data_IF_848277693330
#
_entry.id   IF_848277693330
#
_cell.length_a   1.000
_cell.length_b   1.000
_cell.length_c   1.000
_cell.angle_alpha   90.00
_cell.angle_beta   90.00
_cell.angle_gamma   90.00
#
_symmetry.space_group_name_H-M   'P 1'
#
loop_
_entity.id
_entity.type
_entity.pdbx_description
1 polymer ?
#
# COMPACT_ATOMS: atom_id res chain seq x y z
N UNK A 1 4.21 0.01 3.27
CA UNK A 1 3.06 0.96 2.94
C UNK A 1 3.93 2.55 3.45
N UNK A 2 3.47 3.63 3.64
CA UNK A 2 4.58 4.95 4.31
C UNK A 2 4.40 4.27 5.78
N UNK A 3 5.82 5.03 6.57
CA UNK A 3 6.21 5.09 5.96
C UNK A 3 7.66 3.69 6.48
N UNK A 4 7.60 3.14 7.34
CA UNK A 4 8.19 2.02 7.75
C UNK A 4 8.43 0.50 6.85
N UNK A 5 7.13 1.06 6.30
CA UNK A 5 7.20 -0.50 4.63
C UNK A 5 7.97 -0.38 3.57
N UNK A 6 8.66 1.04 3.92
CA UNK A 6 9.82 1.32 2.70
C UNK A 6 10.70 0.54 3.06
N UNK A 7 11.17 0.69 4.06
CA UNK A 7 12.23 -0.36 4.74
C UNK A 7 12.36 -1.53 4.01
N UNK A 8 11.69 -2.19 3.94
CA UNK A 8 11.19 -3.39 3.18
C UNK A 8 11.16 -3.56 1.88
N UNK A 9 9.98 -2.66 1.19
CA UNK A 9 9.20 -2.73 -0.02
C UNK A 9 10.24 -2.50 -0.66
N UNK A 10 11.14 -1.55 -0.40
CA UNK A 10 12.13 -1.01 -1.56
C UNK A 10 13.28 -1.86 -2.11
N UNK A 11 13.92 -2.33 -1.21
CA UNK A 11 15.08 -3.44 -1.34
C UNK A 11 13.78 -4.84 -2.33
N UNK A 12 13.19 -4.87 -1.58
CA UNK A 12 11.86 -6.46 -2.31
C UNK A 12 11.60 -6.42 -3.87
N UNK A 13 11.63 -4.73 -4.10
CA UNK A 13 11.16 -4.36 -4.87
C UNK A 13 12.23 -4.63 -5.92
N UNK A 14 13.58 -3.66 -5.74
CA UNK A 14 15.28 -3.73 -6.59
C UNK A 14 15.12 -5.45 -6.36
N UNK A 15 15.16 -6.47 -5.55
CA UNK A 15 15.90 -7.83 -6.23
C UNK A 15 14.64 -8.60 -6.81
N UNK A 16 13.49 -8.16 -7.07
CA UNK A 16 12.87 -8.79 -8.15
C UNK A 16 12.79 -8.30 -9.53
N UNK A 17 13.34 -6.99 -9.49
CA UNK A 17 13.26 -6.39 -10.77
C UNK A 17 11.60 -6.00 -10.94
N UNK A 18 11.25 -5.42 -10.27
CA UNK A 18 9.62 -4.91 -9.94
C UNK A 18 9.98 -3.09 -9.89
N UNK A 19 9.13 -2.50 -10.27
CA UNK A 19 8.75 -0.99 -9.67
C UNK A 19 8.45 -1.21 -8.61
N UNK A 20 8.91 -0.04 -7.91
CA UNK A 20 8.46 0.40 -6.45
C UNK A 20 7.37 1.73 -6.33
N UNK A 21 6.08 1.25 -6.17
CA UNK A 21 5.10 2.09 -5.85
C UNK A 21 5.35 2.77 -4.64
N UNK A 22 5.34 4.22 -3.57
CA UNK A 22 4.76 4.39 -3.00
C UNK A 22 3.18 4.74 -2.50
N UNK A 23 2.90 4.00 -1.57
CA UNK A 23 1.48 4.31 -1.13
C UNK A 23 1.75 5.26 0.39
N UNK A 24 0.80 6.77 0.55
CA UNK A 24 1.33 7.21 1.45
C UNK A 24 -0.11 8.49 1.74
N UNK A 25 0.22 9.34 2.88
CA UNK A 25 -0.77 9.49 3.61
C UNK A 25 -1.12 10.96 2.35
N UNK A 26 -2.08 11.73 3.10
CA UNK A 26 -3.05 12.91 1.85
C UNK A 26 -1.48 13.87 1.84
N UNK A 27 -1.67 14.36 0.70
CA UNK A 27 -0.77 15.84 1.47
C UNK A 27 0.94 15.38 1.07
N UNK A 28 1.57 14.16 0.85
CA UNK A 28 2.46 13.67 0.43
C UNK A 28 3.37 13.25 -0.84
N UNK A 29 2.77 13.23 -2.10
CA UNK A 29 2.54 13.20 -3.21
C UNK A 29 2.43 14.02 -3.69
N UNK A 30 3.18 14.14 -4.88
CA UNK A 30 3.32 15.69 -6.17
C UNK A 30 2.54 14.96 -6.60
N UNK A 31 1.71 16.09 -7.75
CA UNK A 31 0.75 15.85 -9.00
C UNK A 31 -0.73 15.45 -8.24
N UNK A 32 -1.34 14.19 -9.68
CA UNK A 32 -2.36 13.47 -9.47
C UNK A 32 -2.54 11.95 -8.54
N UNK A 33 -3.05 11.97 -7.44
CA UNK A 33 -3.66 10.91 -7.04
C UNK A 33 -4.82 10.31 -6.66
N UNK A 34 -4.95 8.84 -6.88
CA UNK A 34 -6.36 8.65 -6.15
C UNK A 34 -6.22 8.29 -4.75
N UNK A 35 -7.43 8.45 -4.27
CA UNK A 35 -7.32 7.99 -2.56
C UNK A 35 -8.71 7.31 -2.15
N UNK A 36 -7.88 6.16 -1.25
CA UNK A 36 -9.10 5.15 -0.26
C UNK A 36 -9.02 5.69 1.33
N UNK A 37 -9.80 5.79 1.45
CA UNK A 37 -10.14 6.38 3.34
C UNK A 37 -10.73 4.98 3.74
N UNK A 38 -9.50 4.59 4.89
CA UNK A 38 -10.17 3.52 6.22
C UNK A 38 -10.29 3.85 7.68
N UNK A 39 -11.32 3.13 8.20
CA UNK A 39 -11.59 3.21 9.31
C UNK A 39 -10.26 2.96 10.56
N UNK A 40 -10.41 3.58 11.97
CA UNK A 40 -9.36 3.54 12.50
C UNK A 40 -10.21 3.36 13.89
N UNK A 41 -9.79 2.89 15.08
CA UNK A 41 -10.60 2.57 16.34
C UNK A 41 -11.04 4.26 16.79
N UNK A 42 -10.32 4.94 16.73
CA UNK A 42 -11.11 6.21 16.54
C UNK A 42 -10.67 7.35 15.75
N UNK A 43 -11.69 7.40 14.43
CA UNK A 43 -11.57 8.03 13.41
C UNK A 43 -11.65 7.33 12.35
N UNK A 44 -10.91 8.14 10.91
CA UNK A 44 -9.95 7.92 9.93
C UNK A 44 -9.18 8.34 9.40
N UNK A 45 -8.79 7.51 8.58
CA UNK A 45 -7.06 7.93 7.78
C UNK A 45 -7.62 7.78 6.43
N UNK A 46 -6.46 8.11 5.72
CA UNK A 46 -6.66 7.61 3.99
C UNK A 46 -5.31 7.79 3.58
N UNK A 47 -4.99 7.02 2.10
CA UNK A 47 -4.08 6.54 1.99
C UNK A 47 -4.37 7.38 0.04
N UNK A 48 -3.24 7.85 -0.22
CA UNK A 48 -3.08 7.96 -1.62
C UNK A 48 -1.91 7.02 -2.32
N UNK A 49 -2.23 7.17 -3.70
CA UNK A 49 -1.37 6.73 -4.39
C UNK A 49 -1.24 7.72 -5.74
N UNK A 50 -0.15 8.00 -6.57
CA UNK A 50 -0.34 8.36 -8.03
C UNK A 50 -1.09 8.05 -9.13
N UNK A 51 -1.79 8.63 -9.52
CA UNK A 51 -2.91 8.33 -10.68
C UNK A 51 -1.64 7.77 -12.38
N UNK A 52 -2.05 6.44 -12.09
CA UNK A 52 -0.94 6.03 -13.00
C UNK A 52 0.20 5.40 -13.32
N UNK A 53 0.25 5.04 -11.61
CA UNK A 53 1.47 4.44 -11.23
C UNK A 53 1.41 3.06 -11.10
N UNK A 54 -0.07 2.54 -11.67
CA UNK A 54 -0.47 0.93 -11.79
C UNK A 54 -1.10 1.75 -13.13
N UNK A 55 -0.91 0.40 -13.66
CA UNK A 55 -1.43 -0.19 -15.13
C UNK A 55 -2.73 -1.26 -15.39
N UNK A 56 -3.54 -1.50 -15.50
CA UNK A 56 -4.35 -2.60 -15.38
C UNK A 56 -3.58 -3.71 -15.36
N UNK A 57 -4.23 -5.31 -15.22
CA UNK A 57 -3.48 -6.34 -15.41
C UNK A 57 -2.08 -6.47 -14.94
N UNK A 58 -1.00 -5.33 -14.44
CA UNK A 58 -0.39 -6.10 -13.51
C UNK A 58 -0.32 -6.04 -12.01
N UNK A 59 0.19 -7.23 -11.94
CA UNK A 59 0.53 -8.09 -10.90
C UNK A 59 1.23 -6.58 -9.32
N UNK A 60 0.60 -6.96 -8.69
CA UNK A 60 1.44 -6.08 -7.19
C UNK A 60 1.43 -7.02 -5.73
N UNK A 61 2.37 -6.83 -5.12
CA UNK A 61 2.89 -7.25 -3.73
C UNK A 61 3.03 -6.25 -3.02
N UNK A 62 1.48 -6.13 -2.34
CA UNK A 62 1.52 -5.05 -0.71
C UNK A 62 2.61 -5.29 0.41
N UNK A 63 3.86 -4.80 0.30
CA UNK A 63 4.69 -4.39 1.68
C UNK A 63 4.76 -4.17 2.44
N UNK A 64 4.13 -4.56 4.27
CA UNK A 64 4.85 -3.56 5.27
C UNK A 64 5.44 -3.97 6.26
N UNK A 65 6.13 -3.26 7.54
CA UNK A 65 6.55 -3.97 8.50
C UNK A 65 5.79 -4.54 9.29
N UNK A 66 4.63 -4.30 9.65
CA UNK A 66 3.78 -4.95 10.10
C UNK A 66 2.19 -4.71 10.37
N UNK A 67 1.45 -5.74 10.38
CA UNK A 67 -0.20 -6.00 9.91
C UNK A 67 -0.87 -5.76 12.27
N UNK A 68 -1.47 -5.39 12.03
CA UNK A 68 -2.33 -5.28 12.93
C UNK A 68 -3.96 -5.79 12.91
N UNK A 69 -4.76 -4.47 12.83
CA UNK A 69 -6.11 -4.92 12.32
C UNK A 69 -6.22 -5.27 10.99
N UNK A 70 -5.24 -4.92 9.90
CA UNK A 70 -5.49 -4.97 8.93
C UNK A 70 -6.00 -3.79 7.54
N UNK A 71 -6.47 -2.63 8.48
CA UNK A 71 -7.35 -1.58 7.66
C UNK A 71 -6.51 -0.80 6.57
N UNK A 72 -5.10 -0.62 6.96
CA UNK A 72 -4.23 0.11 5.99
C UNK A 72 -3.64 -0.98 4.98
N UNK A 73 -3.76 -2.14 4.79
CA UNK A 73 -3.39 -3.09 3.56
C UNK A 73 -4.52 -3.31 2.62
N UNK A 74 -6.02 -3.27 3.69
CA UNK A 74 -7.42 -3.41 2.74
C UNK A 74 -7.36 -2.19 1.92
N UNK A 75 -6.83 -1.00 2.56
CA UNK A 75 -7.06 0.26 1.91
C UNK A 75 -5.86 0.10 0.83
N UNK A 76 -5.27 -0.40 1.01
CA UNK A 76 -3.87 -0.41 -0.05
C UNK A 76 -4.31 -1.21 -1.50
N UNK A 77 -5.12 -2.10 -0.79
CA UNK A 77 -5.15 -3.24 -2.00
C UNK A 77 -6.64 -2.54 -3.11
N UNK A 78 -7.51 -1.73 -2.37
CA UNK A 78 -8.52 -1.44 -2.81
C UNK A 78 -8.23 -0.27 -3.92
N UNK A 79 -7.18 0.33 -3.34
CA UNK A 79 -6.20 1.77 -4.55
C UNK A 79 -5.61 1.00 -5.42
N UNK A 80 -5.05 -0.23 -5.30
CA UNK A 80 -4.41 -0.81 -6.32
C UNK A 80 -5.60 -1.80 -7.47
N UNK A 81 -6.74 -2.27 -6.83
CA UNK A 81 -7.80 -2.85 -7.91
C UNK A 81 -8.33 -1.89 -8.68
N UNK A 82 -8.50 -0.60 -7.92
CA UNK A 82 -8.78 0.61 -8.33
C UNK A 82 -8.34 0.66 -9.37
N UNK A 83 -6.81 0.88 -9.88
CA UNK A 83 -6.34 1.16 -10.13
C UNK A 83 -6.13 0.04 -11.96
N UNK A 84 -6.67 -0.76 -11.52
CA UNK A 84 -7.01 -2.08 -12.42
C UNK A 84 -5.73 -3.25 -12.53
N UNK A 85 -5.07 -2.93 -11.04
CA UNK A 85 -3.72 -4.61 -10.44
C UNK A 85 -4.62 -5.43 -9.86
N UNK A 86 -3.87 -6.68 -10.25
CA UNK A 86 -4.12 -8.12 -9.25
C UNK A 86 -2.86 -7.66 -8.50
N UNK A 87 -3.73 -7.30 -6.99
CA UNK A 87 -3.07 -7.66 -5.76
C UNK A 87 -2.82 -9.31 -5.34
N UNK A 88 -1.75 -9.68 -6.05
CA UNK A 88 -1.17 -11.14 -5.50
C UNK A 88 -0.81 -11.70 -3.99
N UNK A 89 -0.22 -10.78 -3.21
CA UNK A 89 -0.52 -11.12 -1.96
C UNK A 89 0.42 -9.94 -1.40
N UNK A 90 -0.28 -10.15 0.32
CA UNK A 90 0.23 -8.49 1.12
C UNK A 90 1.57 -9.69 2.33
N UNK A 91 2.55 -8.91 2.28
CA UNK A 91 3.59 -9.55 3.41
C UNK A 91 4.19 -8.70 4.23
N UNK A 92 3.93 -8.66 5.51
CA UNK A 92 4.61 -8.33 6.39
C UNK A 92 5.58 -9.12 6.98
N UNK A 93 6.74 -8.01 7.92
CA UNK A 93 6.99 -8.92 8.65
C UNK A 93 7.02 -9.46 9.98
N UNK A 94 5.81 -8.87 10.48
CA UNK A 94 5.46 -8.29 12.24
C UNK A 94 4.36 -9.23 11.79
N UNK A 95 3.35 -9.60 12.52
CA UNK A 95 1.98 -9.75 13.06
C UNK A 95 1.44 -9.79 14.58
N UNK A 96 0.58 -8.99 14.55
CA UNK A 96 0.49 -9.05 15.87
C UNK A 96 -1.46 -9.64 15.85
N UNK A 97 -1.09 -10.84 16.48
CA UNK A 97 -2.45 -11.82 16.46
C UNK A 97 -3.36 -10.71 17.41
N UNK A 98 -3.19 -10.64 18.51
CA UNK A 98 -4.04 -10.31 19.81
C UNK A 98 -4.36 -8.62 20.02
N UNK A 99 -4.70 -8.25 18.20
CA UNK A 99 -5.11 -6.64 18.38
C UNK A 99 -6.44 -6.54 17.55
#
# INVERSE_FOLDING_TARGET
>A
IEARGFIFGTPIALEIGAKFVPLRKPNKLPGKVISEEYELEYGRDCLEMHLGAVEPGERALVVDDLIATGGTLCAAMKLLERAGAEVVECACVIELPDL
#
